data_IF_075918650805
#
_entry.id   IF_075918650805
#
_cell.length_a   1.000
_cell.length_b   1.000
_cell.length_c   1.000
_cell.angle_alpha   90.00
_cell.angle_beta   90.00
_cell.angle_gamma   90.00
#
_symmetry.space_group_name_H-M   'P 1'
#
loop_
_entity.id
_entity.type
_entity.pdbx_description
1 polymer ?
#
# COMPACT_ATOMS: atom_id res chain seq x y z
N UNK A 1 -25.61 -34.66 -40.30
CA UNK A 1 -24.50 -33.90 -40.26
C UNK A 1 -24.55 -32.42 -40.21
N UNK A 2 -23.32 -31.94 -38.95
CA UNK A 2 -23.15 -30.88 -38.44
C UNK A 2 -23.79 -30.59 -36.92
N UNK A 3 -23.28 -29.97 -36.14
CA UNK A 3 -23.32 -29.00 -35.54
C UNK A 3 -22.76 -29.53 -34.21
N UNK A 4 -21.45 -29.56 -33.47
CA UNK A 4 -20.78 -30.01 -32.31
C UNK A 4 -19.38 -29.38 -32.02
N UNK A 5 -19.05 -28.59 -33.11
CA UNK A 5 -17.41 -27.72 -32.94
C UNK A 5 -17.67 -26.56 -32.70
N UNK A 6 -18.39 -26.67 -31.35
CA UNK A 6 -18.25 -25.12 -30.65
C UNK A 6 -18.52 -24.85 -29.17
N UNK A 7 -17.94 -25.81 -28.88
CA UNK A 7 -18.15 -25.92 -27.18
C UNK A 7 -16.61 -26.35 -26.90
N UNK A 8 -15.59 -25.98 -27.39
CA UNK A 8 -14.15 -26.01 -26.71
C UNK A 8 -13.32 -24.91 -26.38
N UNK A 9 -13.92 -23.89 -26.70
CA UNK A 9 -13.18 -22.62 -26.78
C UNK A 9 -13.11 -21.70 -25.28
N UNK A 10 -14.60 -22.08 -24.79
CA UNK A 10 -15.18 -21.20 -23.14
C UNK A 10 -13.78 -21.69 -21.86
N UNK A 11 -12.98 -22.38 -22.21
CA UNK A 11 -12.33 -22.73 -21.24
C UNK A 11 -10.67 -22.16 -21.39
N UNK A 12 -10.93 -21.42 -21.97
CA UNK A 12 -9.25 -20.39 -22.40
C UNK A 12 -9.15 -18.96 -22.37
N UNK A 13 -10.19 -18.79 -21.08
CA UNK A 13 -10.29 -17.19 -20.13
C UNK A 13 -10.49 -17.85 -18.86
N UNK A 14 -9.37 -18.62 -18.36
CA UNK A 14 -8.91 -18.55 -17.10
C UNK A 14 -7.81 -17.66 -17.18
N UNK A 15 -7.89 -16.65 -16.67
CA UNK A 15 -6.90 -15.86 -16.58
C UNK A 15 -5.70 -15.66 -16.47
N UNK A 16 -4.44 -15.55 -16.80
CA UNK A 16 -3.09 -15.62 -16.58
C UNK A 16 -2.76 -14.50 -15.41
N UNK A 17 -3.40 -14.84 -14.12
CA UNK A 17 -3.02 -14.27 -13.38
C UNK A 17 -1.80 -15.36 -12.87
N UNK A 18 -0.44 -14.68 -13.26
CA UNK A 18 0.63 -15.16 -12.74
C UNK A 18 0.80 -14.50 -11.39
N UNK A 19 0.13 -15.29 -10.05
CA UNK A 19 0.33 -14.45 -8.74
C UNK A 19 1.74 -14.21 -8.64
N UNK A 20 1.99 -13.05 -8.46
CA UNK A 20 3.60 -12.95 -8.16
C UNK A 20 3.89 -13.55 -6.54
N UNK A 21 4.88 -14.92 -6.86
CA UNK A 21 5.67 -15.23 -5.59
C UNK A 21 6.64 -14.73 -4.97
N UNK A 22 6.65 -14.18 -3.73
CA UNK A 22 7.17 -13.21 -3.36
C UNK A 22 8.22 -14.56 -3.30
N UNK A 23 9.33 -13.84 -3.06
CA UNK A 23 10.72 -14.83 -2.71
C UNK A 23 11.54 -14.30 -1.34
N UNK A 24 11.72 -14.94 -0.06
CA UNK A 24 12.67 -14.37 1.00
C UNK A 24 14.47 -13.94 0.18
N UNK A 25 14.80 -12.38 0.50
CA UNK A 25 16.05 -12.29 0.22
C UNK A 25 16.89 -12.38 1.23
N UNK A 26 17.74 -13.09 0.93
CA UNK A 26 19.35 -13.16 2.36
C UNK A 26 19.23 -11.87 2.59
N UNK A 27 19.52 -11.95 4.28
CA UNK A 27 19.76 -10.70 4.60
C UNK A 27 18.89 -9.38 5.16
N UNK A 28 17.54 -10.25 4.66
CA UNK A 28 16.02 -9.51 4.58
C UNK A 28 14.93 -10.35 5.05
N UNK A 29 15.41 -11.30 5.95
CA UNK A 29 14.27 -12.59 5.91
C UNK A 29 13.10 -12.04 6.84
N UNK A 30 13.21 -10.89 7.47
CA UNK A 30 12.61 -10.55 8.12
C UNK A 30 11.23 -9.75 7.33
N UNK A 31 11.47 -9.85 6.26
CA UNK A 31 10.31 -8.75 4.99
C UNK A 31 9.21 -10.56 4.87
N UNK A 32 8.12 -9.90 4.81
CA UNK A 32 7.37 -11.11 4.78
C UNK A 32 6.53 -11.17 3.27
N UNK A 33 5.94 -12.21 2.74
CA UNK A 33 5.29 -11.45 2.01
C UNK A 33 3.57 -11.01 1.87
N UNK A 34 3.43 -11.17 3.07
CA UNK A 34 2.52 -10.10 3.62
C UNK A 34 2.99 -9.40 5.08
N UNK A 35 1.93 -8.35 5.02
CA UNK A 35 2.43 -7.63 6.82
C UNK A 35 0.95 -7.13 6.92
N UNK A 36 0.57 -7.07 8.64
CA UNK A 36 -0.51 -6.41 8.74
C UNK A 36 -0.55 -4.96 8.59
N UNK A 37 -1.57 -4.13 7.97
CA UNK A 37 -1.90 -2.85 8.08
C UNK A 37 -2.41 -2.45 9.57
N UNK A 38 -2.60 -1.40 10.55
CA UNK A 38 -2.56 -1.21 11.76
C UNK A 38 -2.91 0.39 12.31
N UNK A 39 -3.55 0.70 12.94
CA UNK A 39 -3.96 2.11 13.43
C UNK A 39 -4.25 2.77 12.04
N UNK A 40 -5.20 2.45 11.25
CA UNK A 40 -5.55 2.74 9.96
C UNK A 40 -6.99 3.84 10.72
N UNK A 41 -6.80 5.10 10.12
CA UNK A 41 -7.25 6.08 10.38
C UNK A 41 -7.64 7.22 9.48
N UNK A 42 -8.43 7.38 8.58
CA UNK A 42 -9.05 8.43 7.87
C UNK A 42 -10.15 9.90 8.90
N UNK A 43 -9.92 10.74 8.22
CA UNK A 43 -10.12 11.51 9.28
C UNK A 43 -10.78 12.74 7.82
N UNK A 44 -12.22 13.44 7.62
CA UNK A 44 -12.44 14.57 6.94
C UNK A 44 -12.99 15.45 8.19
N UNK A 45 -12.55 16.97 7.65
CA UNK A 45 -13.16 17.68 8.88
C UNK A 45 -14.28 17.91 8.36
N UNK A 46 -15.25 18.82 9.71
CA UNK A 46 -16.89 19.38 8.63
C UNK A 46 -15.73 20.42 8.35
N UNK A 47 -17.05 20.78 6.93
CA UNK A 47 -16.80 21.53 6.04
C UNK A 47 -16.57 23.38 6.59
N UNK A 48 -17.13 24.00 8.06
CA UNK A 48 -17.33 25.00 8.84
C UNK A 48 -15.97 24.96 10.11
N UNK A 49 -15.33 23.45 10.22
CA UNK A 49 -14.17 23.55 11.03
C UNK A 49 -13.05 24.05 10.51
N UNK A 50 -12.00 23.93 11.03
CA UNK A 50 -10.86 24.76 11.30
C UNK A 50 -9.60 23.14 11.03
N UNK A 51 -10.61 22.25 11.70
CA UNK A 51 -9.59 20.68 11.86
C UNK A 51 -9.61 19.78 10.14
N UNK A 52 -8.21 20.29 9.65
CA UNK A 52 -7.71 19.80 8.29
C UNK A 52 -8.21 17.85 8.25
N UNK A 53 -8.42 17.97 7.09
CA UNK A 53 -8.46 16.06 6.57
C UNK A 53 -7.48 15.84 7.23
N UNK A 54 -7.32 14.51 7.31
CA UNK A 54 -6.07 13.52 7.95
C UNK A 54 -5.91 12.20 7.50
N UNK A 55 -5.21 11.30 7.18
CA UNK A 55 -5.02 10.40 7.30
C UNK A 55 -3.66 9.43 7.80
N UNK A 56 -4.00 8.26 8.37
CA UNK A 56 -2.74 7.78 9.13
C UNK A 56 -2.96 6.12 9.76
N UNK A 57 -1.75 5.81 9.50
CA UNK A 57 -1.52 4.00 9.02
C UNK A 57 -0.42 3.75 9.38
N UNK A 58 -0.06 2.26 10.06
CA UNK A 58 1.14 1.69 10.41
C UNK A 58 1.20 0.04 9.95
N UNK A 59 2.10 0.08 9.30
CA UNK A 59 3.01 -1.43 9.15
C UNK A 59 4.10 -1.38 10.34
N UNK A 60 3.60 -2.39 11.02
CA UNK A 60 4.69 -2.53 12.62
C UNK A 60 6.08 -3.34 12.26
N UNK A 61 5.39 -4.35 11.80
CA UNK A 61 6.47 -5.49 10.82
C UNK A 61 8.05 -4.95 9.90
N UNK A 62 7.31 -3.78 9.57
CA UNK A 62 7.88 -2.70 8.59
C UNK A 62 8.69 -1.48 9.20
N UNK A 63 8.48 -1.70 10.92
CA UNK A 63 8.61 0.20 10.98
C UNK A 63 8.53 1.16 10.70
N UNK A 64 6.85 1.07 10.18
CA UNK A 64 6.65 2.27 9.41
C UNK A 64 5.39 2.86 10.09
N UNK A 65 5.79 3.98 10.11
CA UNK A 65 4.10 5.05 10.73
C UNK A 65 3.95 6.01 9.45
N UNK A 66 2.80 6.36 9.01
CA UNK A 66 2.23 7.28 7.64
C UNK A 66 1.39 7.98 8.29
N UNK A 67 1.58 9.23 7.97
CA UNK A 67 0.41 10.26 8.30
C UNK A 67 0.34 11.64 7.08
N UNK A 68 -0.40 11.96 7.00
CA UNK A 68 -0.84 13.47 6.12
C UNK A 68 -2.35 14.33 6.96
N UNK A 69 -1.69 15.40 6.41
CA UNK A 69 -2.75 16.32 6.91
C UNK A 69 -2.82 17.22 5.71
N UNK A 70 -3.85 17.46 5.67
CA UNK A 70 -4.31 18.93 3.99
C UNK A 70 -4.00 19.89 4.60
N UNK A 71 -2.95 20.25 3.88
CA UNK A 71 -2.45 21.79 4.01
C UNK A 71 -3.34 23.03 3.08
N UNK A 72 -3.81 22.58 2.26
CA UNK A 72 -5.10 23.50 1.23
C UNK A 72 -5.17 23.10 0.02
N UNK A 73 -6.04 22.66 -0.48
CA UNK A 73 -6.71 22.35 -1.60
C UNK A 73 -7.24 21.10 -2.41
N UNK A 74 -6.71 20.15 -1.22
CA UNK A 74 -6.74 18.60 -2.39
C UNK A 74 -7.63 17.76 -0.76
N UNK A 75 -8.28 17.40 -0.68
CA UNK A 75 -9.44 16.71 0.15
C UNK A 75 -9.18 15.49 0.34
N UNK A 76 -8.20 15.12 1.43
CA UNK A 76 -8.12 13.72 1.29
C UNK A 76 -8.88 12.78 1.50
N UNK A 77 -9.12 11.74 0.06
CA UNK A 77 -10.34 10.65 0.47
C UNK A 77 -11.64 11.49 0.05
N UNK A 78 -11.21 12.95 -0.56
CA UNK A 78 -12.63 13.48 -1.32
C UNK A 78 -12.72 12.54 -2.66
N UNK A 79 -13.88 11.89 -3.34
CA UNK A 79 -13.95 10.63 -3.97
C UNK A 79 -12.90 10.53 -5.33
N UNK A 80 -12.38 9.67 -5.49
CA UNK A 80 -11.15 9.00 -6.33
C UNK A 80 -9.53 9.91 -6.62
N UNK A 81 -9.48 10.56 -5.07
CA UNK A 81 -8.08 11.39 -5.43
C UNK A 81 -6.98 9.93 -4.52
N UNK A 82 -6.15 10.39 -5.28
CA UNK A 82 -4.77 9.42 -4.88
C UNK A 82 -3.87 10.57 -3.99
N UNK A 83 -4.12 10.00 -2.58
CA UNK A 83 -3.08 11.03 -1.90
C UNK A 83 -2.10 10.69 -1.46
N UNK A 84 -0.93 11.19 -1.42
CA UNK A 84 0.30 10.77 -1.13
C UNK A 84 0.62 11.28 0.42
N UNK A 85 1.22 9.62 1.13
CA UNK A 85 1.21 9.88 2.37
C UNK A 85 3.04 9.54 3.01
N UNK A 86 3.29 10.45 3.58
CA UNK A 86 4.68 10.57 3.61
C UNK A 86 4.63 9.34 5.06
N UNK A 87 5.83 8.50 5.04
CA UNK A 87 5.99 7.48 6.15
C UNK A 87 7.54 7.50 6.62
N UNK A 88 7.34 7.40 8.35
CA UNK A 88 8.52 7.18 9.06
C UNK A 88 9.10 5.90 8.89
N UNK A 89 10.39 6.06 8.89
CA UNK A 89 10.84 4.62 8.91
C UNK A 89 12.74 4.80 9.90
N UNK A 90 12.55 4.39 10.99
CA UNK A 90 13.82 3.86 11.15
C UNK A 90 14.78 3.69 10.44
N UNK A 91 16.07 4.14 9.97
CA UNK A 91 16.81 4.01 9.15
C UNK A 91 17.18 4.84 8.06
N UNK A 92 16.80 5.89 7.63
CA UNK A 92 16.94 6.77 6.65
C UNK A 92 16.78 6.99 5.81
N UNK A 93 16.24 5.40 4.53
CA UNK A 93 15.79 5.44 3.40
C UNK A 93 14.04 6.47 3.39
N UNK A 94 14.07 7.47 2.70
CA UNK A 94 12.74 7.81 2.46
C UNK A 94 11.80 6.57 1.92
N UNK A 95 10.78 5.95 2.91
CA UNK A 95 9.83 4.99 2.60
C UNK A 95 8.52 5.83 2.10
N UNK A 96 8.34 6.16 0.57
CA UNK A 96 7.40 6.67 0.38
C UNK A 96 5.63 5.90 0.03
N UNK A 97 4.73 6.36 0.39
CA UNK A 97 3.74 5.55 0.31
C UNK A 97 2.25 6.67 -0.49
N UNK A 98 1.48 5.44 -1.06
CA UNK A 98 0.64 5.88 -1.63
C UNK A 98 -0.78 5.71 -1.33
N UNK A 99 -1.54 6.49 -0.64
CA UNK A 99 -2.71 6.12 -0.40
C UNK A 99 -3.88 6.27 -1.33
N UNK A 100 -4.76 5.54 -1.60
CA UNK A 100 -6.15 5.92 -2.42
C UNK A 100 -7.43 5.44 -1.78
N UNK A 101 -8.44 6.12 -2.15
CA UNK A 101 -9.65 5.76 -1.60
C UNK A 101 -10.63 5.62 -2.76
N UNK A 102 -11.53 4.86 -2.67
CA UNK A 102 -12.52 4.22 -3.88
C UNK A 102 -13.71 4.50 -3.32
N UNK A 103 -14.65 5.85 -3.76
CA UNK A 103 -15.94 5.73 -3.53
C UNK A 103 -16.65 5.16 -4.50
N UNK A 104 -17.60 4.24 -4.12
CA UNK A 104 -18.63 3.77 -4.93
C UNK A 104 -19.67 3.65 -5.24
N UNK A 105 -19.98 5.24 -4.87
CA UNK A 105 -20.95 6.06 -5.86
C UNK A 105 -22.15 5.90 -5.18
N UNK A 106 -22.79 5.22 -4.09
CA UNK A 106 -23.69 5.45 -3.30
C UNK A 106 -23.52 6.08 -1.98
N UNK A 107 -24.00 7.67 -2.29
CA UNK A 107 -24.42 8.33 -1.40
C UNK A 107 -23.30 9.19 -0.62
N UNK A 108 -21.79 9.13 -1.37
CA UNK A 108 -20.57 9.46 -0.57
C UNK A 108 -20.35 9.19 0.78
N UNK A 109 -20.38 7.60 0.47
CA UNK A 109 -19.68 6.61 1.74
C UNK A 109 -18.27 6.10 1.40
N UNK A 110 -17.81 6.35 1.61
CA UNK A 110 -16.41 5.55 1.59
C UNK A 110 -16.53 3.96 1.54
N UNK A 111 -16.22 3.42 1.13
CA UNK A 111 -16.99 1.69 1.19
C UNK A 111 -15.20 1.14 1.40
N UNK A 112 -14.63 1.33 0.46
CA UNK A 112 -13.12 0.84 0.34
C UNK A 112 -11.89 1.63 0.41
N UNK A 113 -10.71 0.92 0.47
CA UNK A 113 -9.56 1.78 0.99
C UNK A 113 -8.44 0.59 0.55
N UNK A 114 -7.65 1.41 -0.64
CA UNK A 114 -6.24 0.60 -1.52
C UNK A 114 -5.05 1.43 -0.69
N UNK A 115 -4.55 0.75 0.19
CA UNK A 115 -2.76 0.77 0.53
C UNK A 115 -2.01 0.47 -0.50
N UNK A 116 -0.90 1.44 -1.27
CA UNK A 116 0.05 1.03 -1.68
C UNK A 116 1.51 1.78 -1.07
N UNK A 117 1.86 0.97 -0.77
CA UNK A 117 3.27 1.39 -0.01
C UNK A 117 4.93 0.84 -0.49
N UNK A 118 5.47 1.32 -0.69
CA UNK A 118 7.35 0.68 -1.35
C UNK A 118 8.19 0.48 0.25
N UNK A 119 8.51 -0.69 0.83
CA UNK A 119 9.76 -0.43 1.27
C UNK A 119 10.82 -0.61 0.53
N UNK A 120 11.58 0.52 0.77
CA UNK A 120 13.20 0.34 0.65
C UNK A 120 14.07 -0.41 1.37
N UNK A 121 14.70 -1.24 1.99
CA UNK A 121 16.12 -1.71 2.43
C UNK A 121 17.00 -2.41 1.92
N UNK A 122 18.21 -2.57 2.41
CA UNK A 122 19.19 -3.44 2.54
C UNK A 122 19.18 -4.71 2.93
N UNK A 123 19.77 -5.16 1.76
CA UNK A 123 19.40 -7.04 2.03
C UNK A 123 20.62 -7.07 2.07
N UNK A 124 21.54 -7.95 2.78
CA UNK A 124 22.63 -8.02 2.55
C UNK A 124 23.69 -7.30 1.89
N UNK A 125 23.94 -7.17 0.40
CA UNK A 125 24.98 -6.54 -0.38
C UNK A 125 24.58 -5.49 -1.25
N UNK A 126 23.05 -5.62 -1.63
CA UNK A 126 22.33 -4.92 -1.85
C UNK A 126 21.12 -4.25 -1.65
N UNK A 127 20.63 -3.17 -2.13
CA UNK A 127 19.17 -3.00 -1.66
C UNK A 127 18.12 -3.81 -2.96
N UNK A 128 16.73 -4.03 -2.15
CA UNK A 128 15.68 -4.13 -2.39
C UNK A 128 14.65 -3.05 -2.28
N UNK A 129 13.88 -2.79 -3.27
CA UNK A 129 12.21 -2.13 -2.97
C UNK A 129 11.23 -3.74 -3.35
N UNK A 130 10.11 -3.59 -1.52
CA UNK A 130 8.97 -4.11 -2.04
C UNK A 130 7.85 -3.59 -1.81
N UNK A 131 7.25 -3.64 -2.85
CA UNK A 131 6.04 -3.08 -3.22
C UNK A 131 4.42 -3.67 -2.62
N UNK A 132 4.13 -3.17 -1.80
CA UNK A 132 2.86 -3.80 -0.63
C UNK A 132 1.57 -3.35 -1.27
N UNK A 133 0.70 -3.84 -1.68
CA UNK A 133 -1.05 -3.42 -1.66
C UNK A 133 -2.27 -4.23 -0.76
N UNK A 134 -2.64 -3.19 -0.47
CA UNK A 134 -3.67 -3.18 0.74
C UNK A 134 -5.05 -3.07 0.17
N UNK A 135 -6.25 -4.53 0.14
CA UNK A 135 -7.36 -3.93 -0.04
C UNK A 135 -8.77 -4.07 0.89
N UNK A 136 -8.77 -3.07 1.52
CA UNK A 136 -9.85 -3.43 2.76
C UNK A 136 -10.85 -2.29 2.97
N UNK A 137 -11.96 -3.00 3.59
CA UNK A 137 -13.41 -2.03 3.65
C UNK A 137 -13.15 -0.90 5.26
N UNK A 138 -13.88 0.12 4.62
CA UNK A 138 -13.70 1.28 6.11
C UNK A 138 -15.37 0.83 6.40
N UNK A 139 -15.39 1.53 7.40
CA UNK A 139 -16.06 2.04 8.66
C UNK A 139 -16.16 2.83 8.91
N UNK A 140 -17.53 4.02 8.81
CA UNK A 140 -17.32 5.63 8.75
C UNK A 140 -18.65 5.75 9.62
N UNK A 141 -18.08 6.44 10.26
CA UNK A 141 -19.03 7.21 11.24
C UNK A 141 -19.00 8.86 11.09
N UNK A 142 -20.04 9.59 11.18
CA UNK A 142 -20.51 10.77 11.07
C UNK A 142 -21.10 11.68 12.13
N UNK A 143 -20.41 12.66 12.75
CA UNK A 143 -20.36 13.58 13.83
C UNK A 143 -20.72 14.62 13.47
N UNK A 144 -21.54 15.34 13.43
CA UNK A 144 -21.77 16.90 13.16
C UNK A 144 -21.18 17.17 12.20
N UNK A 145 -21.07 17.02 10.68
CA UNK A 145 -20.50 17.53 9.90
C UNK A 145 -19.16 16.78 9.69
N UNK A 146 -18.60 16.32 10.63
CA UNK A 146 -16.94 15.62 10.53
C UNK A 146 -17.18 14.22 10.27
N UNK A 147 -16.24 13.53 9.71
CA UNK A 147 -16.28 11.80 9.12
C UNK A 147 -15.08 11.47 9.67
N UNK A 148 -15.08 10.24 10.23
CA UNK A 148 -13.87 9.36 10.59
C UNK A 148 -14.21 8.27 10.46
N UNK A 149 -13.44 7.77 8.98
CA UNK A 149 -13.26 6.04 9.12
C UNK A 149 -12.13 5.48 9.74
N UNK A 150 -12.13 4.06 10.14
CA UNK A 150 -11.43 2.80 10.27
C UNK A 150 -11.25 1.93 9.61
N UNK A 151 -10.32 1.05 9.78
CA UNK A 151 -10.54 -0.21 9.21
C UNK A 151 -11.63 -1.20 9.81
N UNK A 152 -12.45 -1.40 8.38
CA UNK A 152 -13.16 -2.75 8.82
C UNK A 152 -12.97 -4.13 8.95
N UNK A 153 -11.97 -4.52 9.40
CA UNK A 153 -11.93 -5.45 9.83
C UNK A 153 -9.59 -5.23 10.03
N UNK A 154 -9.09 -6.65 10.20
CA UNK A 154 -7.64 -6.76 10.03
C UNK A 154 -7.52 -6.65 8.29
N UNK A 155 -6.61 -5.12 8.05
CA UNK A 155 -6.05 -5.15 6.63
C UNK A 155 -5.00 -5.48 6.80
N UNK A 156 -4.49 -6.31 5.44
CA UNK A 156 -3.29 -6.90 5.81
C UNK A 156 -2.50 -6.40 4.08
N UNK A 157 -1.46 -5.85 4.28
CA UNK A 157 -1.17 -5.66 2.69
C UNK A 157 0.04 -6.97 2.32
N UNK A 158 -0.03 -7.01 1.06
CA UNK A 158 0.62 -7.96 0.55
C UNK A 158 2.03 -7.49 -0.72
N UNK A 159 3.09 -8.58 -0.57
CA UNK A 159 3.82 -8.35 -1.59
C UNK A 159 3.29 -8.26 -3.05
N UNK A 160 3.18 -6.92 -3.71
CA UNK A 160 2.88 -7.45 -5.24
C UNK A 160 4.07 -7.21 -6.59
N UNK A 161 5.28 -6.64 -5.68
CA UNK A 161 6.29 -6.86 -6.86
C UNK A 161 7.52 -6.84 -5.69
N UNK A 162 8.30 -7.20 -6.11
CA UNK A 162 10.21 -7.27 -6.02
C UNK A 162 10.91 -6.68 -6.60
N UNK A 163 11.66 -6.00 -6.40
CA UNK A 163 12.88 -5.04 -7.35
C UNK A 163 13.93 -4.92 -7.01
N UNK A 164 15.03 -5.82 -7.37
CA UNK A 164 16.91 -5.39 -6.84
C UNK A 164 17.14 -4.13 -7.27
N UNK A 165 17.70 -3.50 -6.79
CA UNK A 165 18.14 -2.36 -7.20
C UNK A 165 19.44 -2.03 -7.32
N UNK A 166 20.52 -1.90 -8.24
CA UNK A 166 22.08 -1.91 -7.74
C UNK A 166 22.42 -0.92 -6.84
N UNK A 167 23.51 -0.98 -6.30
CA UNK A 167 24.31 -0.35 -5.28
C UNK A 167 24.43 1.17 -6.13
N UNK A 168 24.41 2.05 -5.71
CA UNK A 168 24.69 3.29 -5.83
C UNK A 168 26.24 3.89 -6.16
N UNK A 169 27.08 2.51 -5.08
CA UNK A 169 28.66 2.54 -5.69
C UNK A 169 29.18 1.06 -6.28
N UNK A 170 30.27 1.09 -6.89
CA UNK A 170 30.66 0.04 -7.32
C UNK A 170 31.18 -0.89 -6.19
N UNK A 171 30.70 -2.36 -6.04
CA UNK A 171 31.20 -3.07 -5.06
C UNK A 171 32.46 -2.73 -4.22
N UNK A 172 33.13 -2.73 -3.46
CA UNK A 172 34.40 -2.43 -2.93
C UNK A 172 35.22 -3.66 -3.44
N UNK A 173 36.74 -3.56 -4.04
CA UNK A 173 37.76 -4.29 -4.61
C UNK A 173 37.81 -5.65 -3.60
N UNK A 174 38.02 -6.70 -3.90
CA UNK A 174 38.27 -7.63 -3.41
C UNK A 174 39.46 -7.69 -2.53
N UNK A 175 39.62 -8.39 -1.75
CA UNK A 175 40.73 -8.12 -0.51
C UNK A 175 42.08 -8.56 -1.00
N UNK A 176 43.11 -8.13 -1.09
CA UNK A 176 44.29 -8.50 -1.88
C UNK A 176 44.60 -9.52 -0.85
N UNK A 177 44.60 -10.84 -1.48
CA UNK A 177 45.63 -11.67 -0.91
C UNK A 177 46.88 -11.65 -0.19
N UNK A 178 47.07 -11.24 0.89
CA UNK A 178 48.41 -11.21 1.11
C UNK A 178 49.59 -12.44 1.29
#
# INVERSE_FOLDING_TARGET
MKIAIVILLSALVAFSDAQFQFTPVHGCEWIKATTPVTNFTLFHGATNDSTPDSVRWQAPVLGLACSASESSATTIGSPATTTYVPCTSPGSSSTNARFLTFDDGASGNLSNATLYFVRYTQCAASIYAFYYESNFPLLCTSDAGARTCVSGGNATAIVTRELWLPPISSPPPPPRKI
#
